data_IF_147413016355
#
_entry.id   IF_147413016355
#
_cell.length_a   1.000
_cell.length_b   1.000
_cell.length_c   1.000
_cell.angle_alpha   90.00
_cell.angle_beta   90.00
_cell.angle_gamma   90.00
#
_symmetry.space_group_name_H-M   'P 1'
#
loop_
_entity.id
_entity.type
_entity.pdbx_description
1 polymer ?
#
# COMPACT_ATOMS: atom_id res chain seq x y z
N UNK A 1 -21.81 0.91 -22.46
CA UNK A 1 -21.97 0.20 -21.78
C UNK A 1 -21.19 0.50 -20.58
N UNK A 2 -22.00 0.91 -19.56
CA UNK A 2 -21.65 0.92 -18.17
C UNK A 2 -20.65 0.27 -17.76
N UNK A 3 -19.23 0.57 -17.64
CA UNK A 3 -18.53 0.12 -16.62
C UNK A 3 -18.53 -0.09 -15.54
N UNK A 4 -18.91 -1.34 -14.61
CA UNK A 4 -19.46 -1.64 -13.41
C UNK A 4 -18.20 -1.29 -12.35
N UNK A 5 -18.32 -1.42 -11.10
CA UNK A 5 -16.88 -0.99 -10.30
C UNK A 5 -16.06 -1.68 -10.04
N UNK A 6 -15.20 -1.09 -10.95
CA UNK A 6 -13.61 -1.85 -10.87
C UNK A 6 -13.13 -2.88 -12.48
N UNK A 7 -14.35 -2.93 -13.24
CA UNK A 7 -14.30 -4.11 -13.99
C UNK A 7 -15.25 -4.90 -13.51
N UNK A 8 -15.42 -5.60 -12.49
CA UNK A 8 -16.27 -6.97 -11.70
C UNK A 8 -17.68 -6.97 -11.90
N UNK A 9 -18.40 -7.65 -12.15
CA UNK A 9 -19.43 -8.19 -12.09
C UNK A 9 -20.03 -9.05 -10.91
N UNK A 10 -20.67 -8.84 -9.75
CA UNK A 10 -21.50 -9.49 -8.85
C UNK A 10 -22.59 -10.42 -8.76
N UNK A 11 -22.14 -11.50 -8.50
CA UNK A 11 -23.30 -12.46 -8.33
C UNK A 11 -23.55 -12.81 -7.40
N UNK A 12 -24.79 -13.69 -7.26
CA UNK A 12 -25.55 -13.91 -5.39
C UNK A 12 -25.35 -15.36 -6.39
N UNK A 13 -24.91 -16.92 -5.58
CA UNK A 13 -24.49 -17.93 -6.05
C UNK A 13 -25.73 -19.03 -5.49
N UNK A 14 -26.44 -19.60 -6.40
CA UNK A 14 -27.56 -20.07 -6.64
C UNK A 14 -27.78 -21.93 -7.23
N UNK A 15 -28.23 -22.58 -6.40
CA UNK A 15 -28.58 -24.13 -7.02
C UNK A 15 -26.90 -24.66 -7.80
N UNK A 16 -26.36 -25.26 -8.85
CA UNK A 16 -25.25 -25.96 -9.00
C UNK A 16 -24.25 -25.11 -8.60
N UNK A 17 -23.97 -23.78 -8.93
CA UNK A 17 -23.04 -22.77 -9.00
C UNK A 17 -22.95 -22.66 -6.83
N UNK A 18 -23.90 -22.68 -6.35
CA UNK A 18 -23.44 -22.66 -4.64
C UNK A 18 -23.36 -24.17 -4.49
N UNK A 19 -23.90 -24.92 -4.97
CA UNK A 19 -23.13 -26.45 -4.84
C UNK A 19 -22.01 -26.81 -5.00
N UNK A 20 -20.96 -26.00 -5.77
CA UNK A 20 -20.09 -25.97 -5.88
C UNK A 20 -18.89 -25.37 -5.32
N UNK A 21 -19.81 -23.79 -4.68
CA UNK A 21 -18.75 -23.31 -3.99
C UNK A 21 -18.50 -23.83 -2.61
N UNK A 22 -19.75 -24.46 -2.11
CA UNK A 22 -20.29 -25.16 -1.01
C UNK A 22 -19.02 -26.42 -0.70
N UNK A 23 -19.08 -26.61 -1.96
CA UNK A 23 -17.97 -28.72 -2.18
C UNK A 23 -16.38 -27.90 -1.70
N UNK A 24 -16.23 -27.10 -3.22
CA UNK A 24 -15.10 -26.25 -2.59
C UNK A 24 -14.54 -25.65 -1.09
N UNK A 25 -15.37 -25.18 -0.55
CA UNK A 25 -15.13 -24.97 1.35
C UNK A 25 -15.27 -26.41 1.78
N UNK A 26 -15.73 -27.04 1.52
CA UNK A 26 -15.69 -28.60 2.29
C UNK A 26 -13.73 -29.06 2.13
N UNK A 27 -13.79 -28.57 0.65
CA UNK A 27 -12.35 -28.93 0.80
C UNK A 27 -11.51 -28.37 0.92
N UNK A 28 -11.33 -27.51 1.23
CA UNK A 28 -10.45 -26.19 1.42
C UNK A 28 -10.32 -26.50 3.08
N UNK A 29 -11.33 -26.81 3.94
CA UNK A 29 -11.28 -27.29 5.10
C UNK A 29 -10.59 -28.41 5.88
N UNK A 30 -10.99 -29.54 4.58
CA UNK A 30 -10.20 -30.50 4.56
C UNK A 30 -8.82 -30.66 4.23
N UNK A 31 -8.38 -29.63 3.57
CA UNK A 31 -7.01 -29.73 2.94
C UNK A 31 -6.74 -29.59 4.52
N UNK A 32 -6.92 -28.40 4.59
CA UNK A 32 -6.44 -27.08 6.58
C UNK A 32 -5.93 -28.20 7.31
N UNK A 33 -6.79 -29.28 7.60
CA UNK A 33 -6.36 -30.48 8.55
C UNK A 33 -5.25 -30.95 7.90
N UNK A 34 -4.64 -31.17 7.15
CA UNK A 34 -3.37 -32.23 6.44
C UNK A 34 -2.50 -31.45 6.29
N UNK A 35 -2.73 -29.93 5.45
CA UNK A 35 -1.51 -28.88 5.28
C UNK A 35 -1.34 -28.12 6.09
N UNK A 36 0.01 -27.88 6.64
CA UNK A 36 0.10 -27.10 7.41
C UNK A 36 0.46 -25.76 7.11
N UNK A 37 -0.59 -24.22 7.19
CA UNK A 37 -0.68 -23.31 7.05
C UNK A 37 0.26 -22.42 8.09
N UNK A 38 1.24 -21.53 7.92
CA UNK A 38 1.43 -20.32 9.14
C UNK A 38 0.87 -19.43 9.24
N UNK A 39 0.43 -19.82 10.59
CA UNK A 39 -0.70 -18.36 11.03
C UNK A 39 0.50 -17.14 11.94
N UNK A 40 1.65 -17.32 12.24
CA UNK A 40 2.34 -15.94 12.56
C UNK A 40 3.76 -16.05 11.89
N UNK A 41 4.35 -15.25 12.25
CA UNK A 41 6.13 -14.91 11.40
C UNK A 41 5.58 -13.89 10.24
N UNK A 42 6.52 -14.16 9.61
CA UNK A 42 6.81 -13.26 8.59
C UNK A 42 6.01 -13.36 7.79
N UNK A 43 4.86 -12.11 7.08
CA UNK A 43 3.92 -11.78 6.09
C UNK A 43 4.05 -12.60 4.45
N UNK A 44 5.15 -12.58 4.02
CA UNK A 44 5.30 -13.47 3.11
C UNK A 44 5.20 -14.27 2.92
N UNK A 45 6.23 -15.44 4.05
CA UNK A 45 6.02 -16.70 4.62
C UNK A 45 4.81 -16.76 4.85
N UNK A 46 4.06 -17.04 5.59
CA UNK A 46 2.07 -16.72 5.98
C UNK A 46 1.63 -16.94 4.66
N UNK A 47 1.73 -15.60 3.39
CA UNK A 47 1.21 -15.81 2.18
C UNK A 47 1.76 -16.72 1.03
N UNK A 48 3.36 -17.21 1.52
CA UNK A 48 3.34 -18.36 0.45
C UNK A 48 2.92 -19.69 0.84
N UNK A 49 2.82 -19.66 1.96
CA UNK A 49 2.18 -21.07 2.93
C UNK A 49 0.81 -21.35 2.23
N UNK A 50 -0.34 -20.08 2.38
CA UNK A 50 -1.37 -19.90 1.71
C UNK A 50 -1.90 -20.16 0.10
N UNK A 51 -1.59 -19.81 -0.24
CA UNK A 51 -0.25 -20.17 -1.85
C UNK A 51 -0.05 -21.56 -2.23
N UNK A 52 0.48 -22.08 -1.58
CA UNK A 52 1.07 -23.32 -1.69
C UNK A 52 -0.40 -24.58 -1.34
N UNK A 53 -0.78 -24.64 -0.10
CA UNK A 53 -2.39 -24.76 0.03
C UNK A 53 -3.26 -24.88 -1.20
N UNK A 54 -3.75 -23.41 -1.70
CA UNK A 54 -4.52 -23.36 -2.67
C UNK A 54 -3.87 -24.08 -3.78
N UNK A 55 -2.60 -24.04 -4.52
CA UNK A 55 -1.89 -24.50 -5.51
C UNK A 55 -2.51 -26.23 -5.37
N UNK A 56 -2.04 -26.45 -4.23
CA UNK A 56 -2.35 -27.77 -4.08
C UNK A 56 -3.78 -28.44 -4.29
N UNK A 57 -4.59 -28.02 -3.53
CA UNK A 57 -6.18 -27.82 -3.52
C UNK A 57 -6.74 -27.69 -4.98
N UNK A 58 -5.91 -26.85 -5.70
CA UNK A 58 -6.72 -26.84 -7.01
C UNK A 58 -5.91 -27.83 -8.05
N UNK A 59 -4.88 -28.77 -7.58
CA UNK A 59 -4.69 -29.38 -8.71
C UNK A 59 -5.09 -30.28 -8.13
N UNK A 60 -5.46 -30.84 -7.07
CA UNK A 60 -6.06 -32.31 -6.55
C UNK A 60 -7.63 -32.23 -7.44
N UNK A 61 -8.29 -31.05 -7.26
CA UNK A 61 -9.54 -30.28 -7.85
C UNK A 61 -9.75 -31.10 -8.84
N UNK A 62 -8.73 -30.61 -9.95
CA UNK A 62 -8.50 -30.53 -11.38
C UNK A 62 -9.22 -32.02 -11.71
N UNK A 63 -8.39 -32.77 -11.04
CA UNK A 63 -8.23 -34.56 -11.74
C UNK A 63 -9.48 -35.05 -10.63
N UNK A 64 -10.04 -34.84 -9.47
CA UNK A 64 -10.95 -35.49 -8.90
C UNK A 64 -12.24 -35.05 -8.73
N UNK A 65 -12.71 -33.67 -9.11
CA UNK A 65 -13.90 -33.10 -9.05
C UNK A 65 -13.92 -31.56 -9.82
N UNK A 66 -13.55 -31.92 -11.38
CA UNK A 66 -13.38 -31.24 -12.56
C UNK A 66 -14.70 -30.02 -12.35
N UNK A 67 -15.64 -31.08 -12.35
CA UNK A 67 -17.04 -29.91 -12.31
C UNK A 67 -17.20 -29.09 -11.31
N UNK A 68 -16.39 -28.75 -10.04
CA UNK A 68 -16.38 -28.07 -8.97
C UNK A 68 -15.81 -26.38 -9.92
N UNK A 69 -14.44 -27.04 -10.45
CA UNK A 69 -13.69 -25.80 -10.80
C UNK A 69 -14.41 -25.29 -12.20
N UNK A 70 -14.83 -26.21 -13.03
CA UNK A 70 -15.88 -25.39 -13.92
C UNK A 70 -16.86 -24.58 -13.24
N UNK A 71 -17.57 -25.06 -12.21
CA UNK A 71 -18.94 -24.33 -11.87
C UNK A 71 -18.84 -22.88 -11.01
N UNK A 72 -17.42 -23.41 -10.58
CA UNK A 72 -16.84 -22.09 -9.75
C UNK A 72 -16.18 -20.95 -10.47
N UNK A 73 -15.74 -21.27 -12.49
CA UNK A 73 -15.25 -20.48 -12.76
C UNK A 73 -13.87 -20.06 -12.53
N UNK A 74 -12.92 -21.18 -11.23
CA UNK A 74 -11.61 -20.97 -11.54
C UNK A 74 -10.96 -21.20 -12.04
N UNK A 75 -11.26 -21.95 -13.27
CA UNK A 75 -10.31 -21.92 -14.52
C UNK A 75 -11.17 -20.92 -15.84
N UNK A 76 -12.19 -20.66 -15.33
CA UNK A 76 -12.51 -19.60 -16.73
C UNK A 76 -11.44 -18.09 -16.01
N UNK A 77 -10.56 -17.92 -16.82
CA UNK A 77 -9.98 -16.85 -16.57
C UNK A 77 -10.27 -15.59 -17.54
N UNK A 78 -10.92 -14.30 -17.20
CA UNK A 78 -11.09 -13.53 -17.92
C UNK A 78 -9.82 -12.66 -18.02
N UNK A 79 -9.21 -11.65 -19.06
CA UNK A 79 -8.06 -10.87 -19.01
C UNK A 79 -8.72 -9.59 -19.22
N UNK A 80 -8.51 -9.05 -18.07
CA UNK A 80 -8.53 -7.41 -17.99
C UNK A 80 -7.17 -6.78 -18.01
N UNK A 81 -7.28 -5.56 -18.85
CA UNK A 81 -6.63 -4.77 -19.27
C UNK A 81 -6.92 -3.26 -18.59
N UNK A 82 -5.90 -2.98 -17.77
CA UNK A 82 -5.67 -1.96 -16.10
C UNK A 82 -4.12 -0.97 -17.51
N UNK A 83 -5.28 0.68 -17.72
CA UNK A 83 -4.59 1.78 -17.98
C UNK A 83 -5.04 2.80 -17.35
N UNK A 84 -4.16 3.41 -16.61
CA UNK A 84 -4.24 4.93 -16.06
C UNK A 84 -3.63 6.25 -16.87
N UNK A 85 -3.80 7.29 -16.60
CA UNK A 85 -3.67 8.53 -17.58
C UNK A 85 -1.86 8.55 -18.06
N UNK A 86 -1.33 8.06 -16.68
CA UNK A 86 0.48 8.12 -17.18
C UNK A 86 0.83 6.61 -17.32
N UNK A 87 0.10 5.94 -17.85
CA UNK A 87 0.61 3.87 -17.43
C UNK A 87 0.47 3.50 -19.08
N UNK A 88 1.67 2.97 -19.32
CA UNK A 88 1.13 1.84 -20.57
C UNK A 88 0.08 0.40 -20.28
N UNK A 89 -0.94 0.25 -20.80
CA UNK A 89 -1.72 -0.99 -20.51
C UNK A 89 -1.11 -2.16 -19.51
N UNK A 90 -1.53 -2.42 -18.29
CA UNK A 90 -1.03 -3.86 -17.86
C UNK A 90 -2.46 -4.62 -17.85
N UNK A 91 -2.26 -6.11 -18.82
CA UNK A 91 -2.73 -6.82 -18.84
C UNK A 91 -2.71 -8.02 -17.99
N UNK A 92 -3.85 -8.27 -17.18
CA UNK A 92 -4.04 -9.68 -16.12
C UNK A 92 -4.59 -10.83 -16.48
N UNK A 93 -4.64 -12.01 -16.39
CA UNK A 93 -5.79 -13.17 -16.52
C UNK A 93 -6.00 -13.40 -15.21
N UNK A 94 -7.04 -12.94 -14.66
CA UNK A 94 -7.86 -12.97 -13.31
C UNK A 94 -9.09 -14.25 -13.21
N UNK A 95 -9.16 -14.61 -12.12
CA UNK A 95 -10.31 -15.52 -12.29
C UNK A 95 -11.56 -15.24 -11.07
N UNK A 96 -12.75 -15.71 -11.03
CA UNK A 96 -13.60 -15.05 -10.27
C UNK A 96 -13.10 -15.27 -8.75
N UNK A 97 -13.12 -14.58 -8.18
CA UNK A 97 -13.50 -14.57 -6.47
C UNK A 97 -14.73 -14.66 -6.01
N UNK A 98 -14.38 -16.00 -5.24
CA UNK A 98 -15.84 -16.97 -3.84
C UNK A 98 -15.74 -16.13 -2.54
N UNK A 99 -17.03 -15.38 -2.16
CA UNK A 99 -16.91 -15.11 -0.82
C UNK A 99 -18.40 -15.56 -0.09
N UNK A 100 -18.17 -15.36 1.12
CA UNK A 100 -18.97 -15.68 2.15
C UNK A 100 -19.36 -14.70 3.09
N UNK A 101 -20.76 -14.34 3.18
CA UNK A 101 -21.05 -13.15 4.16
C UNK A 101 -21.02 -13.55 5.29
N UNK A 102 -20.89 -13.00 6.31
CA UNK A 102 -20.37 -12.80 8.08
C UNK A 102 -21.81 -13.83 8.55
N UNK A 103 -22.32 -13.49 8.52
CA UNK A 103 -23.96 -14.20 9.09
C UNK A 103 -24.19 -15.34 9.38
N UNK A 104 -24.90 -15.89 10.04
CA UNK A 104 -25.11 -17.34 11.19
C UNK A 104 -25.15 -18.26 9.66
N UNK A 105 -25.92 -18.20 8.60
CA UNK A 105 -26.43 -18.87 7.28
C UNK A 105 -25.55 -17.99 6.31
N UNK A 106 -24.42 -18.46 6.11
CA UNK A 106 -23.67 -17.45 4.98
C UNK A 106 -23.47 -17.56 3.62
N UNK A 107 -24.41 -16.24 3.13
CA UNK A 107 -24.59 -16.10 1.52
C UNK A 107 -23.01 -16.11 0.97
N UNK A 108 -23.35 -16.77 -0.93
CA UNK A 108 -21.51 -16.71 -1.61
C UNK A 108 -22.43 -16.02 -2.50
N UNK A 109 -21.18 -15.48 -2.32
CA UNK A 109 -20.84 -14.36 -3.26
C UNK A 109 -19.74 -14.25 -4.10
N UNK A 110 -19.84 -14.50 -5.66
CA UNK A 110 -19.21 -14.54 -6.68
C UNK A 110 -18.89 -13.19 -7.27
N UNK A 111 -17.16 -12.27 -7.29
CA UNK A 111 -17.03 -11.58 -8.02
C UNK A 111 -16.24 -12.48 -9.16
N UNK A 112 -17.17 -11.87 -10.43
CA UNK A 112 -16.52 -12.13 -11.89
C UNK A 112 -15.83 -10.96 -12.46
N UNK A 113 -14.82 -11.12 -12.83
CA UNK A 113 -13.95 -10.52 -13.58
C UNK A 113 -14.13 -10.34 -14.92
N UNK A 114 -14.55 -9.38 -15.84
CA UNK A 114 -15.21 -8.88 -16.87
C UNK A 114 -13.98 -8.47 -17.45
N UNK A 115 -13.85 -9.34 -19.05
CA UNK A 115 -12.62 -9.28 -19.79
C UNK A 115 -12.41 -7.60 -20.45
N UNK A 116 -11.37 -7.83 -21.42
CA UNK A 116 -11.68 -6.39 -22.14
C UNK A 116 -12.32 -6.29 -23.16
N UNK A 117 -12.98 -7.36 -23.66
CA UNK A 117 -14.10 -6.88 -24.63
C UNK A 117 -15.47 -7.21 -23.81
N UNK A 118 -15.63 -7.69 -22.30
CA UNK A 118 -17.39 -7.51 -22.06
C UNK A 118 -17.32 -8.77 -21.71
N UNK A 119 -16.63 -10.17 -22.14
CA UNK A 119 -17.00 -11.38 -21.84
C UNK A 119 -16.58 -11.57 -20.56
N UNK A 120 -17.57 -12.58 -19.66
CA UNK A 120 -16.74 -12.85 -18.14
C UNK A 120 -17.46 -14.45 -18.36
N UNK A 121 -17.42 -14.96 -17.03
CA UNK A 121 -17.63 -15.99 -16.56
C UNK A 121 -19.16 -15.95 -15.89
N UNK A 122 -20.21 -16.69 -16.05
CA UNK A 122 -21.89 -16.57 -15.39
C UNK A 122 -21.88 -18.01 -14.61
N UNK A 123 -21.94 -17.49 -13.71
CA UNK A 123 -22.21 -18.40 -12.63
C UNK A 123 -23.64 -19.75 -13.17
N UNK A 124 -23.44 -20.84 -12.89
CA UNK A 124 -24.99 -21.55 -13.27
C UNK A 124 -25.85 -21.46 -12.19
N UNK A 125 -26.84 -20.96 -12.37
CA UNK A 125 -27.85 -20.70 -11.89
C UNK A 125 -28.10 -19.67 -10.66
N UNK A 126 -26.40 -18.98 -10.76
CA UNK A 126 -26.81 -17.25 -9.64
C UNK A 126 -27.20 -16.32 -11.00
N UNK A 127 -27.59 -15.51 -9.77
CA UNK A 127 -28.31 -13.96 -10.05
C UNK A 127 -27.77 -12.75 -9.84
N UNK A 128 -27.63 -12.15 -11.28
CA UNK A 128 -26.71 -11.10 -11.14
C UNK A 128 -27.51 -9.86 -10.32
N UNK A 129 -26.29 -9.37 -9.16
CA UNK A 129 -26.95 -8.13 -8.38
C UNK A 129 -26.82 -6.82 -9.45
N UNK A 130 -28.05 -6.42 -9.26
CA UNK A 130 -28.02 -4.86 -9.67
C UNK A 130 -27.14 -3.78 -8.67
N UNK A 131 -27.05 -2.75 -8.99
CA UNK A 131 -26.10 -1.43 -8.92
C UNK A 131 -26.34 -1.59 -6.93
N UNK A 132 -27.58 -1.72 -6.88
CA UNK A 132 -27.88 -1.23 -5.23
C UNK A 132 -27.77 -2.76 -4.65
N UNK A 133 -27.82 -3.62 -4.69
CA UNK A 133 -27.74 -5.06 -4.14
C UNK A 133 -26.06 -5.15 -4.10
N UNK A 134 -25.41 -4.59 -4.91
CA UNK A 134 -23.87 -4.87 -5.18
C UNK A 134 -23.13 -3.72 -4.08
N UNK A 135 -23.68 -2.37 -4.00
CA UNK A 135 -23.45 -1.53 -2.85
C UNK A 135 -23.36 -2.23 -1.55
N UNK A 136 -24.71 -3.15 -1.53
CA UNK A 136 -24.97 -3.57 0.29
C UNK A 136 -24.50 -4.12 0.55
N UNK A 137 -23.94 -4.93 -0.58
CA UNK A 137 -23.38 -6.56 -0.68
C UNK A 137 -21.73 -6.46 -0.21
N UNK A 138 -21.00 -5.32 -0.58
CA UNK A 138 -20.14 -4.52 -0.88
C UNK A 138 -19.58 -4.30 0.84
N UNK A 139 -20.34 -3.32 1.13
CA UNK A 139 -20.46 -2.81 2.60
C UNK A 139 -21.03 -4.21 3.60
N UNK A 140 -21.46 -4.99 3.51
CA UNK A 140 -21.43 -6.17 4.01
C UNK A 140 -20.38 -6.81 4.24
N UNK A 141 -19.42 -6.89 2.93
CA UNK A 141 -18.68 -8.26 2.80
C UNK A 141 -16.94 -7.48 3.56
N UNK A 142 -17.20 -6.31 3.93
CA UNK A 142 -16.22 -5.41 3.73
C UNK A 142 -15.70 -5.33 2.78
N UNK A 143 -15.78 -5.54 1.30
CA UNK A 143 -15.14 -5.65 0.36
C UNK A 143 -14.95 -3.94 -0.34
N UNK A 144 -13.93 -4.00 0.45
CA UNK A 144 -13.32 -2.50 0.22
C UNK A 144 -12.66 -1.51 1.27
N UNK A 145 -12.72 -2.62 2.51
CA UNK A 145 -12.00 -1.93 3.58
C UNK A 145 -10.87 -2.96 3.90
N UNK A 146 -9.67 -2.48 5.50
CA UNK A 146 -8.52 -2.63 5.90
C UNK A 146 -8.49 -4.10 6.26
N UNK A 147 -10.03 -4.37 6.97
CA UNK A 147 -10.01 -6.00 8.07
C UNK A 147 -10.90 -6.42 6.54
N UNK A 148 -10.24 -7.11 5.62
CA UNK A 148 -10.95 -7.67 4.78
C UNK A 148 -11.31 -9.36 4.46
N UNK A 149 -12.66 -9.44 4.63
CA UNK A 149 -12.95 -10.75 4.74
C UNK A 149 -12.46 -11.76 3.13
N UNK A 150 -11.55 -12.95 3.05
CA UNK A 150 -10.98 -13.32 2.19
C UNK A 150 -11.70 -14.56 1.81
N UNK A 151 -11.56 -14.33 0.35
CA UNK A 151 -12.19 -15.49 -0.51
C UNK A 151 -12.11 -16.83 -0.20
N UNK A 152 -12.80 -17.94 -0.24
CA UNK A 152 -12.82 -19.14 0.12
C UNK A 152 -11.29 -19.78 -0.34
N UNK A 153 -10.91 -19.29 -2.05
CA UNK A 153 -9.60 -19.65 -2.22
C UNK A 153 -8.84 -17.98 -3.25
N UNK A 154 -7.84 -17.99 -3.04
CA UNK A 154 -7.23 -17.29 -3.70
C UNK A 154 -6.50 -17.37 -4.75
N UNK A 155 -6.96 -17.07 -6.08
CA UNK A 155 -6.07 -17.83 -7.20
C UNK A 155 -5.77 -16.37 -7.92
N UNK A 156 -3.86 -16.37 -7.68
CA UNK A 156 -3.23 -15.18 -7.97
C UNK A 156 -3.68 -14.36 -9.32
N UNK A 157 -4.22 -13.27 -9.63
CA UNK A 157 -4.03 -13.47 -11.11
C UNK A 157 -2.34 -13.17 -11.39
N UNK A 158 -2.50 -13.27 -12.72
CA UNK A 158 -1.25 -13.29 -13.37
C UNK A 158 -0.80 -12.54 -14.25
N UNK A 159 -0.23 -11.97 -14.84
CA UNK A 159 0.37 -10.49 -15.91
C UNK A 159 0.63 -11.83 -17.58
N UNK A 160 -0.36 -10.94 -18.12
CA UNK A 160 -0.33 -11.38 -19.49
C UNK A 160 0.49 -10.11 -20.66
N UNK A 161 0.90 -10.97 -21.71
CA UNK A 161 0.90 -9.89 -22.63
C UNK A 161 -0.39 -8.97 -23.17
N UNK A 162 -0.36 -7.91 -23.33
CA UNK A 162 -1.80 -7.15 -23.85
C UNK A 162 -1.73 -7.14 -25.25
N UNK A 163 -3.33 -7.94 -25.47
CA UNK A 163 -4.16 -8.44 -26.47
C UNK A 163 -3.62 -7.22 -27.36
N UNK A 164 -2.97 -7.95 -28.93
CA UNK A 164 -2.65 -7.22 -29.50
C UNK A 164 -4.22 -6.07 -30.19
N UNK A 165 -4.95 -6.14 -30.22
CA UNK A 165 -6.12 -6.08 -30.57
C UNK A 165 -6.74 -5.32 -29.39
N UNK A 166 -6.38 -5.23 -28.60
CA UNK A 166 -6.63 -4.27 -27.43
C UNK A 166 -6.63 -2.28 -27.73
N UNK A 167 -7.67 -1.38 -28.20
CA UNK A 167 -8.05 -0.22 -28.39
C UNK A 167 -7.84 0.51 -27.00
N UNK A 168 -6.58 1.32 -26.74
CA UNK A 168 -6.61 1.78 -26.02
C UNK A 168 -7.36 3.19 -25.59
N UNK A 169 -8.04 3.39 -24.63
CA UNK A 169 -9.36 5.09 -24.27
C UNK A 169 -8.22 5.85 -24.70
N UNK A 170 -8.59 7.36 -24.80
CA UNK A 170 -8.25 8.25 -25.04
C UNK A 170 -7.95 9.17 -23.84
N UNK A 171 -6.75 9.67 -23.92
CA UNK A 171 -6.20 10.49 -22.83
C UNK A 171 -7.63 10.81 -21.88
N UNK A 172 -8.23 11.70 -22.71
CA UNK A 172 -9.30 12.74 -22.14
C UNK A 172 -10.23 11.67 -21.66
N UNK A 173 -10.94 10.49 -22.39
CA UNK A 173 -11.31 9.34 -21.26
C UNK A 173 -11.17 9.01 -20.15
N UNK A 174 -9.72 8.13 -20.09
CA UNK A 174 -8.57 7.79 -19.36
C UNK A 174 -8.88 9.52 -17.87
N UNK A 175 -9.01 10.63 -18.58
CA UNK A 175 -8.69 11.76 -17.13
C UNK A 175 -10.12 11.74 -16.77
N UNK A 176 -11.31 11.49 -17.80
CA UNK A 176 -12.15 11.64 -16.70
C UNK A 176 -12.66 10.45 -16.10
N UNK A 177 -12.06 9.21 -16.09
CA UNK A 177 -12.29 7.91 -15.21
C UNK A 177 -11.46 8.32 -14.37
N UNK A 178 -10.20 8.81 -14.00
CA UNK A 178 -9.10 9.06 -13.02
C UNK A 178 -9.36 10.27 -12.50
N UNK A 179 -10.48 11.10 -12.43
CA UNK A 179 -10.96 12.53 -12.02
C UNK A 179 -10.50 12.92 -10.72
N UNK A 180 -10.12 11.73 -9.73
CA UNK A 180 -9.31 11.88 -8.41
C UNK A 180 -7.90 12.26 -8.59
N UNK A 181 -7.40 12.16 -9.73
CA UNK A 181 -6.06 12.40 -10.25
C UNK A 181 -6.13 13.67 -10.48
N UNK A 182 -5.80 14.89 -9.60
CA UNK A 182 -6.02 16.38 -10.51
C UNK A 182 -4.56 16.47 -11.22
N UNK A 183 -3.68 15.69 -10.61
CA UNK A 183 -1.66 16.25 -11.25
C UNK A 183 -1.49 14.76 -11.69
N UNK A 184 -0.13 15.26 -12.59
CA UNK A 184 0.59 14.48 -13.17
C UNK A 184 1.86 14.15 -12.35
N UNK A 185 2.77 13.16 -12.98
CA UNK A 185 4.33 12.94 -12.30
C UNK A 185 4.95 13.31 -13.41
N UNK A 186 6.09 14.13 -13.10
CA UNK A 186 7.25 14.38 -13.66
C UNK A 186 8.25 13.82 -13.41
N UNK A 187 9.11 12.74 -13.89
CA UNK A 187 9.97 12.01 -13.20
C UNK A 187 11.38 12.56 -13.78
N UNK A 188 12.26 12.13 -12.83
CA UNK A 188 14.22 12.18 -13.46
C UNK A 188 14.61 10.96 -12.94
N UNK A 189 15.65 11.14 -13.40
CA UNK A 189 16.74 10.12 -13.01
C UNK A 189 18.02 11.34 -12.09
N UNK A 190 18.04 10.88 -11.04
CA UNK A 190 19.09 11.22 -10.12
C UNK A 190 20.43 11.36 -10.80
N UNK A 191 21.29 12.50 -11.31
CA UNK A 191 22.89 12.02 -11.52
C UNK A 191 23.74 13.19 -10.77
N UNK A 192 24.99 13.49 -10.54
CA UNK A 192 26.05 14.17 -10.56
C UNK A 192 25.34 14.92 -9.19
N UNK A 193 24.95 16.44 -9.11
CA UNK A 193 24.71 16.91 -8.11
C UNK A 193 23.55 16.77 -7.15
N UNK A 194 22.67 16.58 -8.46
CA UNK A 194 21.20 16.14 -8.13
C UNK A 194 21.43 14.62 -6.90
N UNK A 195 22.14 13.70 -7.51
CA UNK A 195 22.12 12.59 -6.82
C UNK A 195 22.88 12.59 -5.30
N UNK A 196 24.08 13.35 -5.48
CA UNK A 196 24.79 13.87 -4.58
C UNK A 196 23.48 14.89 -3.43
N UNK A 197 22.90 15.34 -3.57
CA UNK A 197 22.06 15.96 -2.78
C UNK A 197 21.05 14.78 -2.18
N UNK A 198 21.08 14.11 -3.07
CA UNK A 198 19.88 12.96 -2.38
C UNK A 198 20.74 11.83 -1.47
N UNK A 199 21.99 11.62 -1.45
CA UNK A 199 22.49 11.00 -0.83
C UNK A 199 23.19 11.65 0.66
N UNK A 200 23.49 13.25 0.03
CA UNK A 200 23.50 13.85 1.82
C UNK A 200 22.04 13.94 2.25
N UNK A 201 21.17 14.01 2.00
CA UNK A 201 19.79 13.79 2.69
C UNK A 201 19.84 12.47 3.73
N UNK A 202 20.21 11.23 2.55
CA UNK A 202 20.15 9.60 3.29
C UNK A 202 20.95 10.21 4.22
N UNK A 203 22.15 10.29 4.41
CA UNK A 203 23.10 10.57 5.50
C UNK A 203 22.76 11.34 6.50
N UNK A 204 22.28 12.76 6.69
CA UNK A 204 21.34 13.14 7.67
C UNK A 204 19.96 12.94 8.14
N UNK A 205 19.74 11.52 7.32
CA UNK A 205 18.17 10.82 8.10
C UNK A 205 18.64 10.17 8.80
N UNK A 206 19.76 9.51 8.31
CA UNK A 206 20.31 8.04 9.11
C UNK A 206 20.96 8.45 10.69
N UNK A 207 21.24 10.02 10.45
CA UNK A 207 21.80 10.58 11.81
C UNK A 207 21.10 11.22 12.33
N UNK A 208 19.87 11.48 12.28
CA UNK A 208 19.03 11.93 12.91
C UNK A 208 18.22 10.90 13.34
N UNK A 209 17.69 9.73 12.54
CA UNK A 209 17.30 8.39 13.18
C UNK A 209 18.09 8.08 14.76
N UNK A 210 19.35 8.01 14.61
CA UNK A 210 20.66 7.21 15.18
C UNK A 210 20.15 8.28 16.56
N UNK A 211 19.79 9.68 16.50
CA UNK A 211 20.06 10.76 17.60
C UNK A 211 18.51 10.41 17.95
N UNK A 212 17.34 10.23 17.33
CA UNK A 212 16.23 9.95 17.75
C UNK A 212 16.02 8.76 18.59
N UNK A 213 16.94 7.63 18.16
CA UNK A 213 16.51 6.55 19.03
C UNK A 213 17.50 6.61 20.39
N UNK A 214 18.27 7.37 19.87
CA UNK A 214 19.54 7.66 21.27
C UNK A 214 18.74 8.27 22.27
N UNK A 215 17.84 9.19 22.09
CA UNK A 215 16.80 10.14 22.73
C UNK A 215 15.93 9.32 23.65
N UNK A 216 14.73 8.57 22.71
CA UNK A 216 14.10 7.90 23.01
C UNK A 216 14.48 6.19 23.97
N UNK A 217 15.80 5.90 23.65
CA UNK A 217 16.63 4.87 24.69
C UNK A 217 16.79 5.83 26.10
N UNK A 218 16.83 7.17 26.10
CA UNK A 218 17.50 8.09 27.10
C UNK A 218 16.09 8.11 28.45
N UNK A 219 15.13 8.39 27.03
CA UNK A 219 13.66 8.91 28.32
C UNK A 219 13.15 7.29 28.55
N UNK A 220 12.92 6.22 27.88
CA UNK A 220 13.30 4.74 28.44
C UNK A 220 13.66 4.42 29.58
N UNK A 221 15.16 4.33 29.59
CA UNK A 221 15.94 4.09 30.96
C UNK A 221 15.71 4.99 31.70
N UNK A 222 15.36 6.36 31.75
CA UNK A 222 15.07 7.56 32.82
C UNK A 222 13.24 6.93 33.54
N UNK A 223 12.71 6.25 32.22
CA UNK A 223 11.19 5.72 33.37
C UNK A 223 11.63 4.41 33.84
N UNK A 224 12.63 3.63 33.41
CA UNK A 224 13.09 2.02 33.88
C UNK A 224 12.98 2.11 35.40
N UNK A 225 14.31 3.53 35.68
CA UNK A 225 14.45 3.40 37.04
C UNK A 225 13.45 3.50 38.42
N UNK A 226 12.43 4.13 37.12
CA UNK A 226 10.44 3.89 38.45
C UNK A 226 9.67 2.71 38.46
N UNK A 227 10.36 1.89 37.21
CA UNK A 227 9.54 0.67 36.68
C UNK A 227 8.99 -0.04 38.25
N UNK A 228 9.82 0.10 39.26
CA UNK A 228 9.34 -0.62 40.81
C UNK A 228 8.08 0.44 41.37
N UNK A 229 8.37 1.37 40.99
CA UNK A 229 6.91 2.82 41.63
C UNK A 229 5.72 2.06 40.87
N UNK A 230 5.67 2.13 39.54
CA UNK A 230 4.87 1.66 38.46
C UNK A 230 4.15 0.04 38.99
N UNK A 231 4.55 -0.37 39.30
CA UNK A 231 4.38 -1.84 39.49
C UNK A 231 3.78 -2.40 40.91
N UNK A 232 4.27 -1.36 42.04
CA UNK A 232 3.91 -1.63 43.32
C UNK A 232 2.04 -1.25 43.08
N UNK A 233 1.74 -0.05 42.08
CA UNK A 233 0.15 0.41 41.85
C UNK A 233 -0.53 -0.54 41.06
N UNK A 234 -0.14 -1.64 40.60
CA UNK A 234 -0.60 -3.30 39.63
C UNK A 234 -1.04 -4.22 40.44
N UNK A 235 -2.06 -4.98 40.25
CA UNK A 235 -2.11 -7.06 40.78
C UNK A 235 -0.82 -7.35 40.99
N UNK A 236 -0.53 -7.73 41.27
CA UNK A 236 0.58 -9.10 42.02
C UNK A 236 1.34 -9.83 40.57
N UNK A 237 2.51 -9.56 40.15
CA UNK A 237 2.69 -10.38 38.71
C UNK A 237 2.29 -9.67 37.42
N UNK A 238 1.70 -9.00 37.73
CA UNK A 238 1.83 -8.01 36.51
C UNK A 238 3.09 -7.20 36.03
N UNK A 239 3.44 -6.65 34.86
CA UNK A 239 4.01 -6.32 34.00
C UNK A 239 3.98 -4.64 33.41
N UNK A 240 4.91 -4.05 32.88
CA UNK A 240 4.64 -3.03 32.12
C UNK A 240 5.64 -2.96 31.07
N UNK A 241 5.12 -2.66 29.72
CA UNK A 241 5.62 -2.51 28.54
C UNK A 241 5.99 -0.73 28.47
N UNK A 242 7.39 -0.03 28.38
CA UNK A 242 7.65 1.42 28.61
C UNK A 242 7.96 1.15 26.67
N UNK A 243 7.32 2.41 26.15
CA UNK A 243 8.22 2.49 24.83
C UNK A 243 8.26 3.90 24.61
N UNK A 244 9.25 4.72 24.40
CA UNK A 244 9.10 5.97 23.99
C UNK A 244 9.50 5.86 22.22
N UNK A 245 8.76 7.09 21.97
CA UNK A 245 8.40 7.29 19.84
C UNK A 245 8.28 8.35 19.77
N UNK A 246 8.37 8.77 18.84
CA UNK A 246 8.60 10.74 18.17
C UNK A 246 7.49 10.15 17.13
N UNK A 247 6.89 11.99 17.28
CA UNK A 247 6.31 12.15 15.79
C UNK A 247 6.91 13.72 15.27
N UNK A 248 6.54 13.55 13.83
CA UNK A 248 7.61 14.69 13.12
C UNK A 248 6.24 15.14 11.98
N UNK A 249 6.82 16.00 11.40
CA UNK A 249 6.09 16.79 10.25
C UNK A 249 6.78 16.01 9.14
N UNK A 250 6.20 15.58 8.17
CA UNK A 250 6.80 14.50 6.98
C UNK A 250 7.14 15.53 5.64
N UNK A 251 7.14 16.94 5.64
CA UNK A 251 7.57 18.09 4.84
C UNK A 251 8.77 18.29 5.52
N UNK A 252 9.24 17.93 6.23
CA UNK A 252 10.41 18.26 7.05
C UNK A 252 10.52 19.83 7.73
N UNK A 253 11.66 20.24 8.77
CA UNK A 253 11.75 21.72 9.22
C UNK A 253 11.48 21.63 10.42
N UNK A 254 10.36 20.60 11.15
CA UNK A 254 10.32 20.75 12.26
C UNK A 254 11.47 19.94 13.18
N UNK A 255 11.26 20.34 15.08
CA UNK A 255 12.09 19.29 15.96
C UNK A 255 10.94 18.05 15.99
N UNK A 256 11.45 17.19 15.90
CA UNK A 256 10.55 15.85 16.34
C UNK A 256 9.73 16.03 18.04
N UNK A 257 8.72 15.64 17.98
CA UNK A 257 8.10 15.73 19.10
C UNK A 257 8.43 14.31 20.09
N UNK A 258 9.24 13.92 21.07
CA UNK A 258 9.18 12.95 21.86
C UNK A 258 8.22 12.12 22.66
N UNK A 259 7.53 10.82 22.41
CA UNK A 259 6.84 10.24 22.72
C UNK A 259 6.87 9.38 23.82
N UNK A 260 6.20 9.41 24.84
CA UNK A 260 6.42 8.42 26.33
C UNK A 260 4.84 7.50 26.10
N UNK A 261 4.97 6.27 25.94
CA UNK A 261 3.49 5.47 26.44
C UNK A 261 3.84 4.54 27.09
N UNK A 262 3.35 4.07 28.66
CA UNK A 262 3.55 2.85 29.22
C UNK A 262 2.38 2.37 29.35
N UNK A 263 2.19 1.19 29.70
CA UNK A 263 0.97 0.38 29.23
C UNK A 263 1.11 -0.94 29.80
N UNK A 264 0.17 -1.86 30.16
CA UNK A 264 -0.05 -3.10 31.01
C UNK A 264 0.56 -4.19 29.82
N UNK A 265 1.34 -5.41 29.90
CA UNK A 265 1.31 -6.30 29.44
C UNK A 265 0.74 -7.20 29.36
N UNK A 266 -0.56 -7.01 30.21
CA UNK A 266 -1.44 -8.09 30.24
C UNK A 266 -0.69 -9.57 30.46
N UNK A 267 0.04 -9.85 31.16
CA UNK A 267 0.27 -11.10 31.78
C UNK A 267 -0.24 -11.97 32.18
N UNK A 268 -1.42 -11.69 33.08
CA UNK A 268 -1.93 -12.60 33.92
C UNK A 268 -3.28 -12.20 33.44
N UNK A 269 -3.92 -10.87 32.99
CA UNK A 269 -5.13 -10.48 32.39
C UNK A 269 -5.04 -9.50 31.34
N UNK A 270 -5.69 -10.45 30.15
CA UNK A 270 -5.20 -10.46 28.94
C UNK A 270 -6.43 -8.90 28.37
N UNK A 271 -7.20 -8.88 29.01
CA UNK A 271 -8.65 -7.78 28.96
C UNK A 271 -7.71 -6.65 29.86
N UNK A 272 -6.60 -6.84 30.58
CA UNK A 272 -5.67 -5.19 30.92
C UNK A 272 -4.93 -4.73 29.78
N UNK A 273 -4.73 -6.33 29.08
CA UNK A 273 -3.12 -5.62 28.08
C UNK A 273 -3.37 -4.38 27.56
N UNK A 274 -2.11 -3.72 27.07
CA UNK A 274 -2.31 -2.05 26.39
C UNK A 274 -3.20 -0.61 27.29
N UNK A 275 -3.49 -1.22 28.53
CA UNK A 275 -4.34 -0.38 29.58
C UNK A 275 -2.46 0.82 29.33
N UNK A 276 -3.22 1.98 29.64
CA UNK A 276 -2.54 3.05 30.27
C UNK A 276 -1.49 3.23 32.12
N UNK A 277 -0.82 2.78 32.04
CA UNK A 277 -0.48 3.35 33.48
C UNK A 277 0.85 4.28 33.59
N UNK A 278 -0.27 5.25 34.96
CA UNK A 278 0.50 6.38 35.02
C UNK A 278 1.69 6.33 35.28
N UNK A 279 2.71 7.59 34.96
CA UNK A 279 3.88 7.31 35.02
C UNK A 279 4.60 8.30 36.37
N UNK A 280 5.06 8.28 36.95
CA UNK A 280 5.06 8.91 38.47
C UNK A 280 6.13 10.08 37.72
N UNK A 281 6.29 11.76 38.92
CA UNK A 281 7.25 12.13 38.40
C UNK A 281 8.73 12.26 38.60
N UNK A 282 9.00 12.61 37.49
CA UNK A 282 10.71 12.10 37.03
C UNK A 282 11.58 13.53 37.38
N UNK A 283 13.03 13.48 38.41
CA UNK A 283 13.45 14.56 38.14
C UNK A 283 14.17 14.72 36.59
N UNK A 284 14.16 14.08 35.71
CA UNK A 284 14.56 14.15 34.32
C UNK A 284 13.65 14.92 33.30
N UNK A 285 12.50 14.83 33.64
CA UNK A 285 11.33 15.28 32.86
C UNK A 285 9.77 15.41 33.18
N UNK A 286 9.22 16.16 32.50
CA UNK A 286 7.59 16.59 32.70
C UNK A 286 6.94 15.49 32.13
N UNK A 287 6.02 15.50 32.10
CA UNK A 287 4.92 14.89 31.20
C UNK A 287 3.61 16.01 30.69
N UNK A 288 3.11 15.79 29.68
CA UNK A 288 2.40 16.64 29.18
C UNK A 288 1.14 15.69 28.39
N UNK A 289 0.10 15.50 28.82
CA UNK A 289 -1.28 14.41 28.66
C UNK A 289 -1.20 14.58 26.54
N UNK A 290 -1.22 13.30 25.99
CA UNK A 290 -1.72 13.41 24.71
C UNK A 290 -2.93 12.86 24.63
N UNK A 291 -3.85 12.71 23.61
CA UNK A 291 -5.13 11.81 23.50
C UNK A 291 -4.57 10.17 22.72
N UNK A 292 -4.92 9.25 23.55
CA UNK A 292 -4.83 7.78 23.39
C UNK A 292 -3.85 7.21 24.42
N UNK A 293 -3.25 8.05 25.32
CA UNK A 293 -2.98 7.59 26.55
C UNK A 293 -1.06 7.69 26.03
N UNK A 294 -0.70 8.72 25.31
CA UNK A 294 0.90 8.87 25.43
C UNK A 294 1.13 10.49 25.98
N UNK A 295 2.25 10.85 26.26
CA UNK A 295 3.03 11.55 26.65
C UNK A 295 3.86 11.94 26.19
N UNK A 296 3.77 13.43 26.03
CA UNK A 296 4.51 14.41 25.62
C UNK A 296 5.97 14.52 26.47
N UNK A 297 7.27 14.56 26.61
CA UNK A 297 8.23 14.38 27.37
C UNK A 297 8.40 16.11 27.14
N UNK A 298 8.91 16.23 27.97
CA UNK A 298 10.17 17.44 28.03
C UNK A 298 11.02 17.63 29.36
N UNK A 299 12.26 17.79 28.70
CA UNK A 299 13.43 17.80 29.83
C UNK A 299 13.33 18.68 30.79
N UNK A 300 13.57 18.20 32.01
CA UNK A 300 13.76 19.37 32.76
C UNK A 300 14.77 20.45 33.18
N UNK A 301 15.19 21.45 32.50
CA UNK A 301 16.53 21.64 32.80
C UNK A 301 17.21 22.65 34.56
N UNK A 302 15.76 22.47 35.19
CA UNK A 302 15.97 22.86 36.49
C UNK A 302 17.03 21.58 37.21
N UNK A 303 17.26 20.55 36.76
CA UNK A 303 17.71 19.59 37.60
C UNK A 303 19.24 18.98 37.36
N UNK A 304 20.18 18.29 37.87
CA UNK A 304 21.04 17.45 37.11
C UNK A 304 20.97 16.41 35.82
N UNK A 305 19.51 15.68 36.04
CA UNK A 305 19.21 14.48 35.46
C UNK A 305 18.23 15.12 34.71
N UNK A 306 17.77 15.94 34.56
CA UNK A 306 16.84 16.82 33.24
C UNK A 306 17.63 17.46 32.61
N UNK A 307 18.65 17.96 32.95
CA UNK A 307 19.70 19.19 31.97
C UNK A 307 20.48 17.83 31.17
N UNK A 308 21.12 16.47 31.46
CA UNK A 308 21.38 15.45 31.06
C UNK A 308 20.37 14.93 29.42
N UNK A 309 19.23 14.72 29.92
CA UNK A 309 18.02 14.61 28.88
C UNK A 309 18.21 15.53 28.05
N UNK A 310 18.19 16.72 28.79
CA UNK A 310 18.09 18.15 27.76
C UNK A 310 19.16 18.05 26.41
N UNK A 311 20.06 17.71 27.01
CA UNK A 311 20.98 17.67 26.22
C UNK A 311 21.16 16.38 25.03
N UNK A 312 20.58 15.40 25.32
CA UNK A 312 20.22 14.41 23.98
C UNK A 312 19.33 14.76 23.51
N UNK A 313 18.30 15.29 23.74
CA UNK A 313 17.05 15.91 23.05
C UNK A 313 17.48 16.98 21.92
N UNK A 314 17.97 17.80 22.69
CA UNK A 314 18.79 19.15 21.69
C UNK A 314 19.37 19.24 20.81
N UNK A 315 20.46 17.55 21.11
CA UNK A 315 21.55 17.52 19.87
C UNK A 315 20.42 16.58 18.78
N UNK A 316 19.25 16.30 18.85
CA UNK A 316 18.39 15.97 18.25
C UNK A 316 18.33 17.39 16.79
N UNK A 317 18.96 16.66 15.02
CA UNK A 317 18.58 18.23 14.49
C UNK A 317 17.18 18.49 14.33
N UNK A 318 17.04 19.17 13.55
CA UNK A 318 15.72 19.47 12.96
C UNK A 318 15.68 18.41 11.88
N UNK A 319 13.93 17.89 11.71
CA UNK A 319 13.79 16.97 10.61
C UNK A 319 14.23 16.92 8.88
N UNK A 320 15.33 16.44 8.67
CA UNK A 320 15.92 16.46 7.35
C UNK A 320 15.20 16.07 6.20
N UNK A 321 14.76 17.25 5.38
CA UNK A 321 13.71 17.20 4.22
C UNK A 321 14.52 17.47 2.68
N UNK A 322 14.17 17.08 1.63
CA UNK A 322 14.30 17.86 0.37
C UNK A 322 14.28 18.73 0.11
N UNK A 323 12.93 19.55 0.78
CA UNK A 323 13.04 21.20 1.35
C UNK A 323 13.96 21.99 1.38
N UNK A 324 14.93 21.43 1.79
CA UNK A 324 16.57 22.12 2.35
C UNK A 324 16.85 22.11 1.15
N UNK A 325 16.78 22.01 -0.35
CA UNK A 325 17.96 21.88 -1.36
C UNK A 325 17.08 22.52 -2.28
N UNK A 326 17.18 23.54 -2.06
CA UNK A 326 16.84 25.21 -3.27
C UNK A 326 16.94 24.15 -4.83
N UNK A 327 18.16 23.58 -5.06
CA UNK A 327 18.14 23.04 -6.35
C UNK A 327 17.34 22.03 -6.46
N UNK A 328 16.74 21.06 -5.65
CA UNK A 328 15.63 20.42 -6.06
C UNK A 328 14.59 20.73 -6.52
N UNK A 329 14.38 22.15 -6.29
CA UNK A 329 12.53 22.80 -6.01
C UNK A 329 12.44 22.76 -7.83
N UNK A 330 11.67 22.23 -8.13
CA UNK A 330 10.73 22.46 -8.94
C UNK A 330 9.38 23.65 -9.05
N UNK A 331 9.75 24.21 -10.52
CA UNK A 331 8.95 25.51 -10.70
C UNK A 331 7.41 24.91 -11.09
N UNK A 332 6.53 23.83 -11.42
CA UNK A 332 6.07 23.31 -11.70
C UNK A 332 4.38 23.71 -11.05
N UNK A 333 3.59 24.19 -11.78
CA UNK A 333 2.02 24.78 -11.49
C UNK A 333 1.46 23.11 -10.90
N UNK A 334 0.49 23.46 -10.11
CA UNK A 334 -0.08 22.31 -9.02
C UNK A 334 -1.44 22.86 -8.77
N UNK A 335 -2.26 21.64 -9.14
CA UNK A 335 -3.49 21.89 -8.70
C UNK A 335 -3.51 21.21 -7.60
N UNK A 336 -3.92 22.33 -6.15
CA UNK A 336 -3.87 21.88 -5.08
C UNK A 336 -5.02 21.13 -5.04
N UNK A 337 -4.88 20.36 -3.65
CA UNK A 337 -6.31 19.30 -3.62
C UNK A 337 -6.07 18.97 -2.24
N UNK A 338 -6.82 18.65 -1.15
CA UNK A 338 -6.92 18.80 0.18
C UNK A 338 -5.86 17.26 0.68
N UNK A 339 -6.12 16.48 0.25
CA UNK A 339 -4.58 15.32 0.23
C UNK A 339 -2.97 15.41 -0.05
N UNK A 340 -3.17 15.99 -1.27
CA UNK A 340 -1.77 16.93 -1.51
C UNK A 340 -1.60 17.80 -0.64
N UNK A 341 -2.38 18.80 -0.22
CA UNK A 341 -2.07 19.38 0.90
C UNK A 341 -1.47 18.87 2.18
N UNK A 342 -2.26 17.70 2.66
CA UNK A 342 -2.65 17.50 3.51
C UNK A 342 -0.39 16.18 4.13
N UNK A 343 -0.61 15.92 2.66
CA UNK A 343 0.76 14.89 2.87
C UNK A 343 1.87 15.95 2.39
N UNK A 344 1.91 16.66 2.10
CA UNK A 344 3.05 18.02 1.49
C UNK A 344 3.50 17.56 0.28
N UNK A 345 2.68 17.20 -0.38
CA UNK A 345 2.93 16.68 -2.04
C UNK A 345 2.85 17.65 -3.26
N UNK A 346 2.71 19.07 -2.34
CA UNK A 346 2.57 19.46 -3.43
C UNK A 346 3.57 20.29 -4.70
N UNK A 347 4.00 19.61 -4.87
CA UNK A 347 5.29 19.54 -6.73
C UNK A 347 6.05 20.79 -6.75
N UNK A 348 6.44 21.40 -5.72
CA UNK A 348 7.48 22.18 -5.38
C UNK A 348 9.12 21.25 -5.17
N UNK A 349 8.82 20.01 -4.05
CA UNK A 349 9.74 19.20 -3.60
C UNK A 349 9.38 17.49 -4.13
N UNK A 350 10.55 17.05 -5.16
CA UNK A 350 10.33 15.90 -4.93
C UNK A 350 10.12 15.05 -4.16
N UNK A 351 9.25 13.72 -4.29
CA UNK A 351 9.65 12.25 -3.63
C UNK A 351 10.76 11.60 -4.69
N UNK A 352 11.57 11.22 -3.42
CA UNK A 352 13.03 10.04 -3.80
C UNK A 352 12.59 8.69 -3.42
N UNK A 353 12.40 8.05 -5.09
CA UNK A 353 11.98 6.62 -5.22
C UNK A 353 13.18 5.87 -5.76
N UNK A 354 13.97 4.87 -5.15
CA UNK A 354 14.80 3.40 -5.68
C UNK A 354 13.79 2.89 -6.27
N UNK A 355 14.36 2.99 -7.92
CA UNK A 355 13.43 2.10 -8.90
C UNK A 355 14.56 0.95 -9.86
N UNK A 356 14.64 0.27 -9.94
CA UNK A 356 15.53 -1.32 -10.95
C UNK A 356 16.79 -0.08 -10.94
N UNK A 357 17.34 -0.04 -9.39
CA UNK A 357 18.68 0.18 -9.25
C UNK A 357 19.24 1.65 -8.79
N UNK A 358 18.00 2.20 -9.83
CA UNK A 358 18.28 4.15 -9.99
C UNK A 358 17.63 4.76 -9.10
N UNK A 359 17.86 5.97 -8.44
CA UNK A 359 17.34 7.00 -7.80
C UNK A 359 16.23 7.94 -8.98
N UNK A 360 15.48 7.69 -8.29
CA UNK A 360 14.38 8.85 -9.08
C UNK A 360 13.82 10.31 -8.61
N UNK A 361 13.79 11.14 -8.77
CA UNK A 361 13.43 12.35 -8.46
C UNK A 361 11.80 12.45 -9.36
N UNK A 362 10.35 11.90 -8.33
CA UNK A 362 9.23 12.30 -8.58
C UNK A 362 8.87 13.60 -8.41
N UNK A 363 8.23 14.78 -9.00
CA UNK A 363 7.39 15.90 -8.99
C UNK A 363 6.08 15.37 -9.32
N UNK A 364 5.30 16.17 -8.99
CA UNK A 364 3.59 16.13 -8.84
C UNK A 364 3.24 17.57 -9.84
N UNK A 365 2.75 17.33 -10.54
CA UNK A 365 2.80 18.64 -11.79
C UNK A 365 0.96 18.74 -12.36
N UNK A 366 0.69 19.88 -12.77
CA UNK A 366 -0.55 19.95 -13.51
C UNK A 366 -0.55 19.14 -14.98
N UNK A 367 -1.09 19.01 -15.30
CA UNK A 367 -1.29 18.33 -16.90
C UNK A 367 -0.88 18.85 -17.92
N UNK A 368 -0.72 20.09 -17.96
CA UNK A 368 0.04 21.37 -18.72
C UNK A 368 1.09 22.03 -18.58
N UNK A 369 2.00 21.50 -17.06
CA UNK A 369 2.94 22.28 -16.81
C UNK A 369 4.27 21.29 -16.81
N UNK A 370 3.82 20.03 -16.54
CA UNK A 370 5.24 19.08 -17.27
C UNK A 370 5.96 19.56 -18.73
N UNK A 371 5.64 20.70 -19.27
CA UNK A 371 6.43 20.82 -20.41
C UNK A 371 7.65 22.66 -20.57
N UNK A 372 7.27 22.61 -18.92
CA UNK A 372 8.23 24.08 -18.22
C UNK A 372 9.50 23.39 -18.17
N UNK A 373 10.23 23.96 -18.59
CA UNK A 373 12.03 23.69 -18.65
C UNK A 373 12.79 23.41 -17.79
N UNK A 374 12.02 23.20 -16.41
CA UNK A 374 12.54 22.90 -15.40
C UNK A 374 13.47 21.43 -15.22
N UNK A 375 14.48 20.89 -15.01
CA UNK A 375 15.43 19.73 -14.74
C UNK A 375 16.13 20.02 -13.80
N UNK A 376 16.17 19.17 -12.55
CA UNK A 376 17.14 19.18 -11.32
C UNK A 376 18.49 19.25 -12.11
N UNK A 377 19.69 19.72 -11.13
CA UNK A 377 21.24 19.85 -11.53
C UNK A 377 21.07 18.38 -11.65
N UNK A 378 21.86 17.93 -13.24
CA UNK A 378 22.43 17.08 -13.88
C UNK A 378 21.56 15.60 -14.12
N UNK A 379 20.42 15.68 -13.30
CA UNK A 379 19.26 14.74 -14.04
C UNK A 379 18.96 14.69 -14.98
N UNK A 380 18.40 13.41 -15.68
CA UNK A 380 18.39 13.24 -17.17
C UNK A 380 16.61 12.65 -16.80
N UNK A 381 15.76 13.81 -17.84
CA UNK A 381 14.14 13.26 -17.81
C UNK A 381 13.93 11.55 -17.74
N UNK A 382 13.22 11.69 -17.07
CA UNK A 382 12.55 10.04 -16.96
C UNK A 382 11.38 9.78 -17.29
N UNK A 383 10.75 8.84 -18.10
CA UNK A 383 9.07 8.58 -18.78
C UNK A 383 8.77 9.04 -17.66
N UNK A 384 7.07 9.42 -17.18
CA UNK A 384 6.48 9.18 -15.91
C UNK A 384 5.80 7.87 -16.41
N UNK A 385 5.42 7.47 -17.46
CA UNK A 385 5.13 6.20 -17.59
C UNK A 385 5.60 4.85 -17.18
N UNK A 386 7.00 5.33 -17.45
CA UNK A 386 7.67 3.88 -17.22
C UNK A 386 8.23 4.06 -15.90
N UNK A 387 8.67 5.52 -14.64
CA UNK A 387 8.07 5.15 -13.61
C UNK A 387 6.50 4.60 -13.20
N UNK A 388 5.35 4.83 -13.66
CA UNK A 388 4.00 3.89 -13.16
C UNK A 388 4.19 2.66 -13.67
N UNK A 389 4.62 2.37 -14.79
CA UNK A 389 4.37 0.92 -15.16
C UNK A 389 5.50 0.01 -14.16
N UNK A 390 6.79 0.58 -13.72
CA UNK A 390 7.85 -0.28 -12.78
C UNK A 390 6.98 0.00 -11.27
N UNK A 391 6.69 0.90 -10.75
CA UNK A 391 5.99 0.64 -9.37
C UNK A 391 4.71 0.05 -9.75
N UNK A 392 4.45 -0.14 -10.40
CA UNK A 392 2.87 -1.10 -10.48
C UNK A 392 3.81 -2.69 -10.51
N UNK A 393 5.03 -3.14 -11.33
CA UNK A 393 5.46 -4.14 -11.18
C UNK A 393 6.05 -4.66 -9.75
N UNK A 394 6.62 -3.82 -9.34
CA UNK A 394 7.43 -4.00 -7.76
C UNK A 394 6.10 -4.23 -6.78
N UNK A 395 4.71 -3.49 -7.21
CA UNK A 395 3.90 -3.95 -6.53
C UNK A 395 3.06 -5.01 -6.31
N UNK A 396 3.12 -5.88 -7.96
CA UNK A 396 3.04 -6.86 -7.75
C UNK A 396 3.84 -7.95 -7.62
N UNK A 397 5.27 -8.08 -7.88
CA UNK A 397 5.87 -8.78 -7.01
C UNK A 397 5.65 -8.77 -5.55
N UNK A 398 5.84 -7.80 -4.75
CA UNK A 398 5.36 -7.33 -3.25
C UNK A 398 4.11 -8.26 -2.90
N UNK A 399 3.54 -8.59 -3.95
CA UNK A 399 1.74 -9.21 -3.60
C UNK A 399 1.56 -10.39 -4.05
N UNK A 400 3.01 -11.09 -4.38
CA UNK A 400 3.13 -12.87 -5.33
C UNK A 400 2.57 -12.53 -6.63
N UNK A 401 1.97 -11.23 -7.07
CA UNK A 401 1.62 -11.50 -8.71
C UNK A 401 2.75 -11.45 -9.80
N UNK A 402 2.19 -12.13 -10.50
CA UNK A 402 3.31 -12.62 -12.15
C UNK A 402 3.10 -11.39 -12.59
N UNK A 403 4.03 -10.31 -12.79
CA UNK A 403 3.50 -9.24 -13.30
C UNK A 403 3.43 -9.34 -14.62
N UNK A 404 3.04 -8.41 -15.90
CA UNK A 404 2.83 -8.81 -17.57
C UNK A 404 3.79 -8.17 -17.55
N UNK A 405 4.71 -8.79 -19.15
CA UNK A 405 5.61 -8.66 -19.80
C UNK A 405 5.90 -7.12 -20.20
N UNK A 406 7.35 -6.96 -19.70
CA UNK A 406 7.73 -5.21 -19.68
C UNK A 406 8.22 -4.91 -21.11
N UNK A 407 7.11 -3.93 -21.45
CA UNK A 407 6.81 -3.39 -23.07
C UNK A 407 8.14 -3.02 -22.67
N UNK A 408 8.50 -2.92 -24.29
CA UNK A 408 10.21 -2.36 -24.94
C UNK A 408 10.33 -1.04 -24.78
N UNK A 409 8.95 0.04 -24.75
CA UNK A 409 9.19 1.36 -24.13
C UNK A 409 9.83 1.56 -23.07
N UNK A 410 9.56 0.82 -22.02
CA UNK A 410 9.86 0.90 -20.72
C UNK A 410 11.56 0.50 -20.37
N UNK A 411 11.86 -0.38 -21.41
CA UNK A 411 13.33 -1.06 -21.58
C UNK A 411 14.24 -0.17 -21.88
N UNK A 412 13.50 0.88 -23.05
CA UNK A 412 14.22 1.49 -23.75
C UNK A 412 14.39 2.83 -23.08
N UNK A 413 13.14 3.45 -22.04
CA UNK A 413 13.93 4.47 -21.05
C UNK A 413 14.41 3.97 -20.16
N UNK A 414 14.86 2.91 -19.32
CA UNK A 414 15.92 2.18 -18.39
C UNK A 414 17.38 2.65 -19.31
N UNK A 415 17.47 2.01 -20.13
CA UNK A 415 18.72 2.35 -21.43
C UNK A 415 18.60 3.89 -21.45
N UNK A 416 18.07 4.40 -21.18
CA UNK A 416 18.40 5.94 -21.56
C UNK A 416 17.72 6.24 -22.79
N UNK A 417 17.60 5.73 -24.07
CA UNK A 417 16.69 6.05 -25.11
C UNK A 417 15.69 6.85 -24.61
N UNK A 418 15.60 7.97 -25.90
CA UNK A 418 14.76 8.96 -25.87
C UNK A 418 13.40 8.25 -26.31
N UNK A 419 12.18 9.07 -25.27
CA UNK A 419 11.45 7.74 -25.13
C UNK A 419 10.23 7.80 -26.23
N UNK A 420 10.06 6.71 -27.10
CA UNK A 420 9.36 6.33 -27.89
C UNK A 420 7.86 6.88 -27.32
N UNK A 421 7.48 7.99 -28.44
CA UNK A 421 5.98 8.75 -27.89
C UNK A 421 4.97 7.46 -27.97
N UNK A 422 4.27 7.19 -27.05
CA UNK A 422 2.83 6.35 -27.23
C UNK A 422 2.24 6.23 -28.59
N UNK A 423 1.99 5.05 -29.19
CA UNK A 423 1.47 5.10 -30.82
C UNK A 423 0.17 5.92 -30.50
N UNK A 424 0.44 7.08 -31.23
CA UNK A 424 -0.54 7.84 -32.08
C UNK A 424 -1.64 7.06 -32.41
N UNK A 425 -3.10 6.64 -31.95
CA UNK A 425 -4.12 5.89 -33.40
C UNK A 425 -3.62 6.56 -34.32
N UNK A 426 -3.49 5.92 -35.18
CA UNK A 426 -3.55 5.90 -36.53
C UNK A 426 -5.20 6.63 -36.65
N UNK A 427 -5.06 7.87 -37.87
CA UNK A 427 -6.56 8.28 -37.76
C UNK A 427 -7.02 7.24 -38.64
N UNK A 428 -8.34 6.73 -38.12
CA UNK A 428 -9.29 6.32 -39.29
C UNK A 428 -9.39 6.98 -40.72
N UNK A 429 -9.17 6.43 -41.79
CA UNK A 429 -9.66 7.14 -43.04
C UNK A 429 -10.90 7.77 -43.24
N UNK A 430 -11.12 8.90 -43.63
CA UNK A 430 -12.27 9.03 -43.71
C UNK A 430 -13.24 8.54 -44.67
N UNK A 431 -14.53 8.20 -43.75
CA UNK A 431 -15.49 7.72 -43.99
C UNK A 431 -16.01 7.62 -45.78
N UNK A 432 -16.16 7.18 -46.62
CA UNK A 432 -16.96 7.33 -47.75
C UNK A 432 -18.44 8.24 -47.68
#
# INVERSE_FOLDING_TARGET
>A
MQIKSNGMLVYKLAGRSLAAARRLEDELRRELETVPVLKEGNLKAIGDSWNALYKGLLARLAVEAPEVLELTGLNARAVQVFQGPQTWPRAYAEAPHIFLSPEKNPEYFMYVPVDYKGGHFVPADGGLLDEKEERITGDRLFAGGWLGNAPLVTVKKEGVTTPADYAPPSKSALRKAFSYLPNDHVCFIAAGRSLALVADLKARQKEWERRLKHACRAIEAAVELDKPKMLAALPAGEDVRISATYSYYSSGGGRAELLLSVRREGKKDFWSAGKTVPVPPSPAFTLEDRSGGEYIVRARTDTPEGRRLAAVIDAIPDTPGLGDYAALRGNFAVKKDSIGQALGVNGVVPHVVELAGRTILVYTAAPKSGKDGFCPPDAQPFSAFAYEWLRADDGDRNTGVTPPPMPQAVSDALAGKPAATPPRRKKSPPRP
#
